data_IF_868841774248
#
_entry.id   IF_868841774248
#
_cell.length_a   1.000
_cell.length_b   1.000
_cell.length_c   1.000
_cell.angle_alpha   90.00
_cell.angle_beta   90.00
_cell.angle_gamma   90.00
#
_symmetry.space_group_name_H-M   'P 1'
#
loop_
_entity.id
_entity.type
_entity.pdbx_description
1 polymer ?
#
# COMPACT_ATOMS: atom_id res chain seq x y z
N UNK A 1 12.96 -3.87 16.07
CA UNK A 1 13.60 -3.01 15.27
C UNK A 1 12.90 -3.21 14.12
N UNK A 2 11.81 -1.93 13.95
CA UNK A 2 11.07 -2.35 12.66
C UNK A 2 11.73 -2.50 11.40
N UNK A 3 11.34 -2.34 9.89
CA UNK A 3 12.07 -1.90 8.79
C UNK A 3 12.18 -0.62 8.33
N UNK A 4 11.43 0.45 9.51
CA UNK A 4 11.94 2.01 9.48
C UNK A 4 13.08 2.59 8.88
N UNK A 5 13.84 1.98 10.04
CA UNK A 5 15.43 2.36 10.28
C UNK A 5 16.01 1.85 8.73
N UNK A 6 15.63 0.79 8.02
CA UNK A 6 16.51 0.60 6.78
C UNK A 6 16.16 1.82 5.90
N UNK A 7 14.26 1.83 5.70
CA UNK A 7 14.29 2.64 4.74
C UNK A 7 14.30 3.73 5.08
N UNK A 8 14.54 4.63 6.26
CA UNK A 8 15.43 5.78 6.41
C UNK A 8 16.59 6.01 5.35
N UNK A 9 17.29 4.88 5.60
CA UNK A 9 18.88 4.65 5.56
C UNK A 9 19.02 4.96 3.79
N UNK A 10 18.02 4.21 2.93
CA UNK A 10 17.80 3.92 1.82
C UNK A 10 16.96 5.03 0.78
N UNK A 11 16.30 5.73 1.66
CA UNK A 11 15.41 6.39 0.95
C UNK A 11 15.89 7.42 -0.60
N UNK A 12 17.12 8.29 -0.34
CA UNK A 12 17.58 8.67 -1.01
C UNK A 12 18.17 8.13 -2.54
N UNK A 13 18.09 6.76 -2.40
CA UNK A 13 18.69 5.67 -3.58
C UNK A 13 17.32 4.50 -3.90
N UNK A 14 16.08 4.75 -3.29
CA UNK A 14 15.13 3.98 -3.24
C UNK A 14 14.55 3.78 -4.93
N UNK A 15 14.04 4.49 -5.52
CA UNK A 15 13.91 4.62 -7.00
C UNK A 15 14.81 4.47 -7.96
N UNK A 16 14.83 2.92 -7.62
CA UNK A 16 15.65 2.12 -8.68
C UNK A 16 14.80 1.66 -10.08
N UNK A 17 15.02 1.44 -11.51
CA UNK A 17 14.23 1.27 -12.51
C UNK A 17 13.34 0.08 -12.54
N UNK A 18 13.57 -0.83 -11.74
CA UNK A 18 13.14 -1.99 -11.03
C UNK A 18 11.96 -1.71 -9.94
N UNK A 19 12.24 -1.02 -9.41
CA UNK A 19 11.12 -0.26 -8.33
C UNK A 19 10.29 0.79 -8.95
N UNK A 20 10.80 1.23 -9.66
CA UNK A 20 9.77 2.15 -10.70
C UNK A 20 9.23 1.15 -11.38
N UNK A 21 9.47 0.01 -12.24
CA UNK A 21 8.90 -0.83 -13.12
C UNK A 21 7.73 -1.56 -12.61
N UNK A 22 8.10 -1.61 -11.05
CA UNK A 22 7.31 -2.78 -10.24
C UNK A 22 5.89 -1.51 -9.78
N UNK A 23 6.28 -0.56 -9.65
CA UNK A 23 5.39 0.66 -8.98
C UNK A 23 4.39 0.93 -10.06
N UNK A 24 4.83 1.29 -11.04
CA UNK A 24 3.93 1.29 -12.09
C UNK A 24 2.83 0.07 -12.53
N UNK A 25 3.55 -1.28 -12.66
CA UNK A 25 2.58 -2.54 -12.86
C UNK A 25 1.33 -2.32 -11.31
N UNK A 26 1.96 -2.12 -10.38
CA UNK A 26 0.87 -1.83 -9.38
C UNK A 26 -0.20 -0.64 -9.74
N UNK A 27 0.22 -0.08 -9.81
CA UNK A 27 -0.57 1.38 -9.93
C UNK A 27 -1.40 0.96 -10.92
N UNK A 28 -1.35 0.08 -11.98
CA UNK A 28 -2.15 -0.04 -13.75
C UNK A 28 -3.01 -1.40 -13.03
N UNK A 29 -2.67 -2.10 -11.80
CA UNK A 29 -3.50 -3.20 -11.64
C UNK A 29 -4.52 -2.28 -10.46
N UNK A 30 -4.14 -1.54 -9.54
CA UNK A 30 -5.12 -0.66 -8.56
C UNK A 30 -6.04 -0.07 -9.60
N UNK A 31 -5.68 1.11 -10.81
CA UNK A 31 -6.86 1.35 -11.76
C UNK A 31 -7.67 0.68 -12.29
N UNK A 32 -7.88 -0.73 -12.54
CA UNK A 32 -8.52 -1.64 -12.97
C UNK A 32 -9.93 -1.86 -11.97
N UNK A 33 -9.41 -1.40 -10.77
CA UNK A 33 -10.81 -1.72 -9.53
C UNK A 33 -10.95 -0.10 -8.98
N UNK A 34 -10.78 0.83 -9.55
CA UNK A 34 -11.35 2.01 -9.19
C UNK A 34 -12.45 2.77 -9.78
N UNK A 35 -13.56 2.82 -9.24
CA UNK A 35 -14.91 2.91 -9.62
C UNK A 35 -15.08 4.40 -9.05
N UNK A 36 -15.83 5.61 -9.91
CA UNK A 36 -15.92 6.94 -9.20
C UNK A 36 -14.92 7.37 -8.64
N UNK A 37 -13.44 6.92 -8.22
CA UNK A 37 -12.38 7.74 -7.69
C UNK A 37 -12.15 9.14 -8.07
N UNK A 38 -12.96 9.85 -8.91
CA UNK A 38 -12.18 11.17 -9.36
C UNK A 38 -12.77 12.13 -8.58
N UNK A 39 -13.58 11.99 -7.69
CA UNK A 39 -14.36 12.39 -6.82
C UNK A 39 -13.70 12.19 -5.08
N UNK A 40 -13.29 11.12 -5.22
CA UNK A 40 -12.80 10.44 -3.84
C UNK A 40 -11.89 11.17 -3.28
N UNK A 41 -11.29 10.27 -2.37
CA UNK A 41 -9.92 11.10 -0.98
C UNK A 41 -9.37 9.67 -1.28
N UNK A 42 -8.01 9.18 -1.28
CA UNK A 42 -7.46 8.51 -1.33
C UNK A 42 -6.34 8.38 -0.35
N UNK A 43 -5.48 7.40 0.53
CA UNK A 43 -4.34 7.09 1.37
C UNK A 43 -3.28 6.23 0.07
N UNK A 44 -2.56 6.56 0.09
CA UNK A 44 -1.18 5.92 -0.01
C UNK A 44 -0.46 5.34 1.10
N UNK A 45 -1.16 3.88 1.77
CA UNK A 45 -0.47 3.49 2.76
C UNK A 45 0.96 2.60 2.59
N UNK A 46 1.76 3.52 3.57
CA UNK A 46 3.39 2.85 3.46
C UNK A 46 4.04 3.14 1.78
N UNK A 47 3.39 4.79 1.82
CA UNK A 47 3.81 5.03 0.28
C UNK A 47 5.61 5.05 0.19
N UNK A 48 6.09 4.87 0.73
CA UNK A 48 7.75 4.73 0.37
C UNK A 48 8.02 6.37 0.03
N UNK A 49 8.61 6.26 -1.17
CA UNK A 49 9.06 7.42 -1.90
C UNK A 49 7.71 7.81 -2.67
N UNK A 50 6.88 7.32 -2.70
CA UNK A 50 5.02 7.74 -3.52
C UNK A 50 5.62 7.51 -4.75
N UNK A 51 6.27 6.51 -5.24
CA UNK A 51 5.99 5.69 -6.56
C UNK A 51 4.84 5.47 -7.04
N UNK A 52 3.65 4.81 -6.82
CA UNK A 52 2.31 4.59 -6.99
C UNK A 52 1.47 5.08 -6.47
N UNK A 53 1.77 6.02 -5.83
CA UNK A 53 0.62 7.14 -5.60
C UNK A 53 0.95 8.11 -6.38
N UNK A 54 1.73 8.88 -6.59
CA UNK A 54 2.11 9.52 -7.71
C UNK A 54 1.80 9.13 -9.18
N UNK A 55 1.61 7.74 -9.87
CA UNK A 55 0.69 7.53 -11.25
C UNK A 55 -0.39 7.58 -10.71
N UNK A 56 -1.23 7.89 -9.50
CA UNK A 56 -2.36 7.14 -9.10
C UNK A 56 -3.31 8.87 -9.09
N UNK A 57 -2.36 10.19 -8.81
CA UNK A 57 -2.66 11.13 -8.75
C UNK A 57 -3.87 12.04 -9.54
N UNK A 58 -3.58 11.56 -10.77
CA UNK A 58 -5.31 11.83 -11.83
C UNK A 58 -6.46 10.91 -11.31
N UNK A 59 -6.41 10.23 -10.75
CA UNK A 59 -7.53 9.27 -10.53
C UNK A 59 -8.52 9.77 -9.56
N UNK A 60 -7.85 10.57 -8.41
CA UNK A 60 -8.43 10.89 -7.27
C UNK A 60 -8.60 12.60 -7.31
N UNK A 61 -9.62 12.54 -6.40
CA UNK A 61 -9.63 14.04 -6.04
C UNK A 61 -8.60 14.86 -5.17
N UNK A 62 -8.20 13.66 -4.01
CA UNK A 62 -6.43 14.18 -3.76
C UNK A 62 -6.13 12.62 -3.01
N UNK A 63 -4.86 12.63 -2.61
CA UNK A 63 -4.06 11.69 -1.94
C UNK A 63 -2.96 12.12 -0.84
N UNK A 64 -3.43 11.33 0.67
CA UNK A 64 -2.70 11.49 1.12
C UNK A 64 -1.80 10.45 1.11
N UNK A 65 -0.49 10.32 1.17
CA UNK A 65 0.41 9.58 1.34
C UNK A 65 0.89 9.45 3.05
N UNK A 66 1.18 8.21 3.15
CA UNK A 66 1.26 7.77 4.65
C UNK A 66 2.54 6.82 4.73
N UNK A 67 3.55 7.19 5.21
CA UNK A 67 4.63 5.98 5.68
C UNK A 67 4.97 6.17 6.88
N UNK A 68 5.91 5.56 7.71
CA UNK A 68 6.21 6.04 9.00
C UNK A 68 8.26 6.01 8.70
N UNK A 69 8.29 6.17 7.93
CA UNK A 69 9.79 6.71 7.43
C UNK A 69 10.14 8.27 7.05
N UNK A 70 10.82 9.17 8.25
CA UNK A 70 10.53 10.79 7.63
C UNK A 70 11.28 11.17 5.98
N UNK A 71 11.97 10.28 6.43
CA UNK A 71 13.42 10.48 5.10
C UNK A 71 12.36 9.70 3.83
N UNK A 72 11.28 9.30 3.75
CA UNK A 72 10.37 8.86 2.46
C UNK A 72 9.74 9.76 2.14
N UNK A 73 8.78 10.23 3.44
CA UNK A 73 7.86 11.07 3.30
C UNK A 73 8.64 12.86 2.72
N UNK A 74 9.63 13.15 3.02
CA UNK A 74 10.62 13.92 2.63
C UNK A 74 11.14 13.97 0.90
N UNK A 75 11.18 12.74 0.51
CA UNK A 75 11.18 12.46 -1.33
C UNK A 75 9.84 12.75 -1.41
N UNK A 76 8.92 12.49 -1.24
CA UNK A 76 7.23 12.78 -1.33
C UNK A 76 6.84 13.90 -1.12
N UNK A 77 7.23 14.62 -0.41
CA UNK A 77 7.29 16.37 -0.59
C UNK A 77 8.61 17.13 -1.27
N UNK A 78 9.27 16.71 -1.95
CA UNK A 78 9.96 17.23 -3.13
C UNK A 78 9.50 17.05 -3.78
N UNK A 79 9.14 15.98 -4.47
CA UNK A 79 7.84 15.57 -5.52
C UNK A 79 6.89 16.30 -5.80
N UNK A 80 6.38 16.51 -4.66
CA UNK A 80 4.78 17.47 -4.61
C UNK A 80 5.46 18.58 -5.04
N UNK A 81 6.55 19.30 -4.66
CA UNK A 81 7.17 20.92 -4.80
C UNK A 81 7.88 21.03 -5.72
N UNK A 82 8.37 20.20 -6.67
CA UNK A 82 9.47 20.16 -8.50
C UNK A 82 8.45 20.09 -8.92
N UNK A 83 7.08 19.53 -9.46
CA UNK A 83 5.85 19.02 -9.47
C UNK A 83 4.54 20.02 -9.56
N UNK A 84 4.90 20.97 -8.48
CA UNK A 84 3.70 21.69 -8.26
C UNK A 84 2.32 21.01 -8.26
N UNK A 85 2.31 19.81 -7.51
CA UNK A 85 1.17 19.03 -7.58
C UNK A 85 0.31 19.41 -5.97
N UNK A 86 -0.95 19.95 -6.77
CA UNK A 86 -1.88 20.09 -5.84
C UNK A 86 -2.94 19.27 -5.29
N UNK A 87 -2.96 18.21 -5.34
CA UNK A 87 -3.60 17.37 -4.76
C UNK A 87 -3.28 16.17 -3.76
N UNK A 88 -2.22 16.80 -3.49
CA UNK A 88 -1.21 15.59 -2.59
C UNK A 88 -0.88 16.50 -1.46
N UNK A 89 -0.97 15.39 -0.27
CA UNK A 89 -0.38 15.62 0.88
C UNK A 89 0.23 14.78 2.14
N UNK A 90 0.64 15.06 2.67
CA UNK A 90 1.87 13.59 3.29
C UNK A 90 1.82 14.14 5.01
N UNK A 91 2.22 12.68 5.18
CA UNK A 91 1.86 11.70 6.91
C UNK A 91 3.07 11.23 6.88
N UNK A 92 3.88 11.97 8.57
CA UNK A 92 4.63 10.91 8.87
C UNK A 92 3.67 10.26 9.76
N UNK A 93 3.90 8.60 9.81
CA UNK A 93 2.71 8.12 11.00
C UNK A 93 2.57 6.80 11.17
N UNK A 94 2.66 6.26 12.70
CA UNK A 94 3.19 4.72 12.61
C UNK A 94 1.85 4.24 13.45
N UNK A 95 1.03 3.77 12.62
CA UNK A 95 -0.45 3.05 12.74
C UNK A 95 0.00 1.98 14.01
N UNK A 96 0.79 1.38 14.04
CA UNK A 96 1.44 0.30 15.01
C UNK A 96 1.26 0.90 16.56
N UNK A 97 1.69 2.38 16.82
CA UNK A 97 1.75 3.51 17.76
C UNK A 97 1.13 4.38 17.99
N UNK A 98 0.31 4.76 17.58
CA UNK A 98 -0.59 6.16 16.99
C UNK A 98 -1.99 5.50 16.62
N UNK A 99 -3.25 6.51 17.72
CA UNK A 99 -4.32 6.32 16.85
C UNK A 99 -4.68 7.51 15.83
N UNK A 100 -5.16 7.31 14.55
CA UNK A 100 -5.82 8.65 13.98
C UNK A 100 -7.50 8.43 13.97
N UNK A 101 -8.07 9.01 14.91
CA UNK A 101 -9.50 9.07 14.87
C UNK A 101 -10.24 9.97 13.78
N UNK A 102 -9.50 11.04 13.37
CA UNK A 102 -10.44 11.60 12.55
C UNK A 102 -9.84 11.66 11.13
N UNK A 103 -8.88 10.51 10.82
CA UNK A 103 -8.56 10.34 9.09
C UNK A 103 -9.51 9.07 8.74
N UNK A 104 -9.93 9.79 7.77
CA UNK A 104 -11.48 8.73 6.85
C UNK A 104 -10.57 9.07 5.47
N UNK A 105 -11.33 8.02 4.78
CA UNK A 105 -10.77 7.86 3.20
C UNK A 105 -12.33 7.33 2.26
N UNK A 106 -11.98 7.29 1.12
CA UNK A 106 -12.66 6.62 0.28
C UNK A 106 -12.20 5.36 -0.02
N UNK A 107 -10.75 5.32 -0.46
CA UNK A 107 -9.86 4.78 -1.17
C UNK A 107 -8.76 4.65 -0.11
N UNK A 108 -8.05 3.46 0.15
CA UNK A 108 -7.21 3.18 0.68
C UNK A 108 -6.26 1.82 -0.07
N UNK A 109 -4.72 2.44 -0.38
CA UNK A 109 -4.31 1.58 -1.17
C UNK A 109 -2.72 1.47 -0.87
N UNK A 110 -2.06 0.11 -0.65
CA UNK A 110 -0.62 -0.19 -0.31
C UNK A 110 -0.13 -1.34 -1.53
N UNK A 111 1.48 -0.97 -1.13
CA UNK A 111 1.91 -2.02 -2.65
C UNK A 111 3.09 -2.12 -1.68
N UNK A 112 3.40 -3.47 -1.25
CA UNK A 112 4.51 -4.66 -0.85
C UNK A 112 4.63 -3.87 0.68
N UNK A 113 3.67 -3.42 1.24
CA UNK A 113 3.86 -3.16 2.50
C UNK A 113 3.23 -4.82 3.78
N UNK A 114 2.37 -4.81 3.47
CA UNK A 114 2.23 -6.02 4.36
C UNK A 114 3.10 -6.81 4.86
N UNK A 115 3.99 -7.57 3.67
CA UNK A 115 5.00 -8.16 3.74
C UNK A 115 6.12 -7.64 5.08
N UNK A 116 6.26 -6.27 5.28
CA UNK A 116 6.93 -5.42 6.57
C UNK A 116 5.91 -5.70 7.88
N UNK A 117 4.54 -5.82 7.94
CA UNK A 117 3.80 -5.60 8.67
C UNK A 117 4.20 -7.08 9.78
N UNK A 118 4.36 -6.75 11.06
CA UNK A 118 4.50 -8.29 12.18
C UNK A 118 2.55 -8.50 12.49
N UNK A 119 1.85 -7.57 13.00
CA UNK A 119 0.35 -7.88 12.88
C UNK A 119 -0.13 -7.46 11.80
N UNK A 120 -0.76 -8.26 11.03
CA UNK A 120 -1.12 -8.05 9.73
C UNK A 120 -2.63 -7.91 9.83
N UNK A 121 -3.23 -8.52 11.00
CA UNK A 121 -4.79 -8.21 11.40
C UNK A 121 -5.04 -7.04 12.04
N UNK A 122 -4.13 -6.68 13.11
CA UNK A 122 -4.38 -5.59 13.88
C UNK A 122 -4.25 -4.41 12.35
N UNK A 123 -3.05 -4.59 11.80
CA UNK A 123 -2.89 -2.99 10.57
C UNK A 123 -4.23 -3.01 9.96
N UNK A 124 -4.87 -4.56 9.34
CA UNK A 124 -5.81 -4.43 8.71
C UNK A 124 -7.62 -4.24 9.49
N UNK A 125 -7.41 -4.24 10.35
CA UNK A 125 -8.38 -3.62 11.34
C UNK A 125 -8.72 -1.97 11.72
N UNK A 126 -7.34 -1.65 12.11
CA UNK A 126 -7.51 0.03 12.06
C UNK A 126 -7.44 0.62 10.67
N UNK A 127 -7.20 -0.35 9.22
CA UNK A 127 -7.59 -0.13 8.10
C UNK A 127 -8.88 0.49 7.79
N UNK A 128 -9.93 -0.58 8.62
CA UNK A 128 -11.18 -0.50 8.22
C UNK A 128 -11.67 0.50 8.80
N UNK A 129 -11.12 0.69 10.22
CA UNK A 129 -11.63 1.41 11.01
C UNK A 129 -11.45 3.07 10.09
N UNK A 130 -10.39 3.29 9.52
CA UNK A 130 -10.08 4.70 8.81
C UNK A 130 -11.54 4.46 7.29
N UNK A 131 -11.47 3.45 7.22
CA UNK A 131 -12.45 3.33 5.64
C UNK A 131 -13.81 4.40 5.61
N UNK A 132 -14.20 4.79 4.98
CA UNK A 132 -15.50 5.56 4.70
C UNK A 132 -16.29 4.38 4.64
N UNK A 133 -17.81 4.18 4.72
CA UNK A 133 -18.65 3.45 4.54
C UNK A 133 -18.35 3.26 3.24
N UNK A 134 -18.78 1.83 2.46
CA UNK A 134 -18.18 1.11 1.40
C UNK A 134 -17.09 1.51 0.74
N UNK A 135 -16.03 2.43 1.30
CA UNK A 135 -14.78 2.52 1.13
C UNK A 135 -13.93 1.24 0.41
N UNK A 136 -13.00 1.47 -0.19
CA UNK A 136 -12.30 0.44 -1.27
C UNK A 136 -10.81 0.41 -0.11
N UNK A 137 -10.40 -0.81 0.32
CA UNK A 137 -9.25 -1.13 0.47
C UNK A 137 -8.17 -2.18 -0.82
N UNK A 138 -7.77 -1.82 -1.27
CA UNK A 138 -6.62 -2.07 -2.19
C UNK A 138 -5.25 -2.89 -1.62
N UNK A 139 -4.87 -3.92 -1.87
CA UNK A 139 -3.96 -4.11 -1.06
C UNK A 139 -2.78 -5.11 -2.82
N UNK A 140 -1.57 -4.88 -2.85
CA UNK A 140 -0.82 -5.24 -4.13
C UNK A 140 0.39 -5.75 -3.32
N UNK A 141 0.52 -7.13 -3.05
CA UNK A 141 1.71 -7.90 -2.57
C UNK A 141 2.21 -8.80 -3.22
N UNK A 142 3.37 -9.69 -2.74
CA UNK A 142 3.91 -10.67 -2.87
C UNK A 142 2.61 -12.52 -3.18
N UNK A 143 2.79 -12.92 -3.34
CA UNK A 143 2.11 -14.61 -3.39
C UNK A 143 3.37 -14.88 -2.95
N UNK A 144 2.54 -15.87 -1.63
CA UNK A 144 3.56 -16.81 -1.01
C UNK A 144 4.79 -17.42 -1.82
N UNK A 145 5.77 -17.50 -1.37
CA UNK A 145 7.03 -18.17 -1.82
C UNK A 145 8.12 -18.93 -1.00
N UNK A 146 7.77 -20.09 -1.28
CA UNK A 146 8.68 -20.83 -0.09
C UNK A 146 9.96 -20.99 0.11
N UNK A 147 10.41 -20.23 -1.25
CA UNK A 147 12.12 -20.21 -0.77
C UNK A 147 12.54 -18.60 -0.34
N UNK A 148 11.74 -17.97 -0.15
CA UNK A 148 11.81 -16.69 0.92
C UNK A 148 12.50 -17.31 2.38
N UNK A 149 13.19 -17.23 2.68
CA UNK A 149 13.05 -17.21 4.35
C UNK A 149 13.71 -15.92 4.49
N UNK A 150 13.37 -15.51 5.85
CA UNK A 150 13.61 -13.84 6.30
C UNK A 150 13.16 -13.72 7.93
N UNK A 151 13.83 -13.39 8.99
CA UNK A 151 13.25 -12.97 10.02
C UNK A 151 12.58 -11.71 10.33
N UNK A 152 12.47 -10.76 9.08
CA UNK A 152 12.60 -9.30 8.94
C UNK A 152 11.16 -9.09 7.99
N UNK A 153 10.99 -9.80 6.96
CA UNK A 153 9.47 -9.64 6.12
C UNK A 153 8.76 -11.17 6.45
N UNK A 154 7.72 -11.37 6.06
CA UNK A 154 6.89 -12.22 5.39
C UNK A 154 7.37 -12.80 4.10
N UNK A 155 7.47 -14.31 3.85
CA UNK A 155 7.32 -14.22 2.40
C UNK A 155 6.31 -14.96 1.68
N UNK A 156 5.61 -13.18 1.99
CA UNK A 156 4.46 -13.14 0.82
C UNK A 156 3.23 -13.77 1.12
N UNK A 157 2.05 -13.85 0.84
CA UNK A 157 0.78 -14.44 1.22
C UNK A 157 -0.09 -15.15 0.11
N UNK A 158 -0.28 -15.98 1.07
CA UNK A 158 -1.87 -16.52 0.19
C UNK A 158 -2.94 -15.58 0.12
N UNK A 159 -3.18 -14.70 -0.87
CA UNK A 159 -4.66 -14.48 -1.27
C UNK A 159 -5.77 -14.34 -0.52
N UNK A 160 -6.32 -16.27 -0.77
CA UNK A 160 -7.18 -16.60 -0.18
C UNK A 160 -7.32 -16.65 1.43
N UNK A 161 -6.14 -16.94 2.30
CA UNK A 161 -6.05 -16.92 3.85
C UNK A 161 -6.14 -15.34 4.07
N UNK A 162 -5.44 -14.45 3.72
CA UNK A 162 -5.81 -12.60 3.52
C UNK A 162 -7.24 -12.64 3.73
N UNK A 163 -8.00 -12.81 2.38
CA UNK A 163 -9.11 -12.56 2.18
C UNK A 163 -10.69 -13.38 3.63
N UNK A 164 -9.82 -14.31 3.99
CA UNK A 164 -10.70 -14.88 5.12
C UNK A 164 -10.46 -14.04 6.55
N UNK A 165 -8.95 -13.45 6.97
CA UNK A 165 -8.51 -12.35 8.07
C UNK A 165 -10.20 -11.33 7.74
N UNK A 166 -10.16 -10.80 6.39
CA UNK A 166 -10.06 -9.05 5.95
C UNK A 166 -11.76 -9.49 6.25
N UNK A 167 -12.34 -10.82 6.04
CA UNK A 167 -13.52 -10.93 6.10
C UNK A 167 -14.00 -11.67 7.37
N UNK A 168 -13.30 -11.58 8.21
CA UNK A 168 -13.49 -11.57 9.91
C UNK A 168 -13.53 -10.03 10.26
N UNK A 169 -12.62 -9.63 9.80
CA UNK A 169 -12.72 -7.90 10.46
C UNK A 169 -14.13 -7.26 10.25
N UNK A 170 -14.75 -7.48 8.44
CA UNK A 170 -16.10 -7.18 7.98
C UNK A 170 -15.95 -7.09 7.24
N UNK A 171 -14.45 -6.69 5.96
CA UNK A 171 -14.73 -6.18 4.87
C UNK A 171 -15.31 -7.12 4.39
N UNK A 172 -15.78 -6.64 3.10
CA UNK A 172 -16.56 -7.77 1.57
C UNK A 172 -16.13 -7.37 0.61
N UNK A 173 -16.81 -8.37 -0.29
CA UNK A 173 -17.05 -7.67 -1.78
C UNK A 173 -15.23 -8.27 -2.39
N UNK A 174 -14.91 -9.22 -2.02
CA UNK A 174 -13.22 -9.27 -2.02
C UNK A 174 -12.88 -10.15 -3.27
N UNK A 175 -12.08 -9.68 -4.17
CA UNK A 175 -11.79 -9.96 -5.41
C UNK A 175 -10.23 -10.71 -5.16
N UNK A 176 -9.41 -11.12 -5.46
CA UNK A 176 -8.10 -11.11 -5.46
C UNK A 176 -7.72 -11.93 -7.07
N UNK A 177 -6.41 -11.36 -7.84
CA UNK A 177 -6.15 -12.05 -8.82
C UNK A 177 -4.39 -11.70 -8.66
N UNK A 178 -3.62 -13.09 -9.20
CA UNK A 178 -2.18 -12.35 -9.21
C UNK A 178 -2.47 -11.45 -10.85
N UNK A 179 -1.80 -10.65 -10.98
CA UNK A 179 -1.45 -9.91 -12.24
C UNK A 179 -0.20 -9.59 -12.53
N UNK A 180 0.96 -10.06 -12.08
CA UNK A 180 2.33 -9.44 -12.58
C UNK A 180 3.47 -11.13 -11.96
N UNK A 181 4.07 -11.23 -13.02
CA UNK A 181 5.19 -11.96 -12.50
C UNK A 181 6.66 -11.61 -13.17
N UNK A 182 7.42 -11.80 -12.15
CA UNK A 182 8.98 -11.28 -12.55
C UNK A 182 10.35 -11.77 -12.06
N UNK A 183 11.17 -11.64 -12.45
CA UNK A 183 12.19 -12.52 -12.08
C UNK A 183 13.07 -11.62 -11.30
N UNK A 184 13.80 -12.39 -10.30
CA UNK A 184 14.30 -11.87 -9.04
C UNK A 184 13.76 -10.82 -8.52
N UNK A 185 12.51 -10.54 -8.85
CA UNK A 185 11.78 -9.18 -8.10
C UNK A 185 10.94 -9.50 -6.20
N UNK A 186 11.92 -10.39 -5.63
CA UNK A 186 11.68 -10.63 -4.11
C UNK A 186 12.65 -11.19 -3.56
N UNK A 187 13.51 -10.36 -2.84
CA UNK A 187 14.40 -10.79 -2.59
C UNK A 187 15.84 -11.80 -3.31
N UNK A 188 15.66 -11.15 -4.32
CA UNK A 188 16.40 -12.03 -5.36
C UNK A 188 15.95 -12.90 -5.90
N UNK A 189 14.68 -13.87 -5.70
CA UNK A 189 13.89 -14.59 -6.34
C UNK A 189 13.20 -14.66 -7.48
N UNK A 190 12.58 -15.30 -8.16
CA UNK A 190 11.77 -14.74 -9.06
C UNK A 190 10.07 -15.16 -8.18
N UNK A 191 9.32 -14.55 -8.42
CA UNK A 191 7.97 -13.89 -7.57
C UNK A 191 6.97 -13.89 -8.42
N UNK A 192 5.69 -13.58 -8.02
CA UNK A 192 4.35 -13.00 -8.45
C UNK A 192 3.86 -12.48 -7.98
N UNK A 193 3.15 -11.49 -8.17
CA UNK A 193 2.46 -10.56 -7.08
C UNK A 193 0.81 -10.41 -7.56
N UNK A 194 0.04 -9.84 -6.56
CA UNK A 194 -1.21 -10.37 -6.62
C UNK A 194 -1.98 -8.92 -6.11
N UNK A 195 -3.06 -8.50 -6.46
CA UNK A 195 -4.03 -7.46 -5.94
C UNK A 195 -5.10 -8.32 -5.57
N UNK A 196 -5.41 -7.68 -4.41
CA UNK A 196 -6.51 -7.91 -3.61
C UNK A 196 -7.22 -6.41 -3.13
N UNK A 197 -8.79 -6.68 -3.77
CA UNK A 197 -9.77 -5.66 -3.16
C UNK A 197 -10.50 -5.91 -2.62
N UNK A 198 -11.53 -5.11 -1.81
CA UNK A 198 -12.01 -5.28 -0.83
C UNK A 198 -12.77 -3.86 -0.82
N UNK A 199 -14.18 -4.29 0.22
CA UNK A 199 -15.22 -2.95 0.44
C UNK A 199 -15.19 -3.02 1.93
N UNK A 200 -15.17 -2.09 2.52
CA UNK A 200 -15.89 -1.76 3.72
C UNK A 200 -17.41 -1.90 3.99
N UNK A 201 -17.65 -3.27 4.80
CA UNK A 201 -19.36 -3.66 4.55
C UNK A 201 -19.90 -2.54 5.90
N UNK A 202 -21.76 -2.78 5.42
CA UNK A 202 -22.25 -2.06 6.40
C UNK A 202 -21.90 -2.41 7.54
N UNK A 203 -22.05 -2.00 8.87
CA UNK A 203 -22.19 -2.80 9.74
C UNK A 203 -23.72 -2.52 10.32
#
# INVERSE_FOLDING_TARGET
MGNTDKFEMIANIYDTPERIQMAKESSDAIRNYLVDAKSKNAIDFGCGTGLVGMNLLNEFNSILFLDTSQNMINQVKQKITDFNIQNADTLCFDFEKESLSDLHADYIFMAQVLLHIQDVEFVLARLFDVLNEGGHLLIVDFNKNEKIVSDIVHNGFNPGELADIMTKIGYRDLQFKTFYTGSKIFMGHDASMFILESKKGHL
#
